data_IF_785157184103
#
_entry.id   IF_785157184103
#
_cell.length_a   1.000
_cell.length_b   1.000
_cell.length_c   1.000
_cell.angle_alpha   90.00
_cell.angle_beta   90.00
_cell.angle_gamma   90.00
#
_symmetry.space_group_name_H-M   'P 1'
#
loop_
_entity.id
_entity.type
_entity.pdbx_description
1 polymer ?
#
# COMPACT_ATOMS: atom_id res chain seq x y z
N UNK A 1 0.79 12.43 3.55
CA UNK A 1 2.04 11.79 2.90
C UNK A 1 2.14 11.43 2.01
N UNK A 2 0.52 10.46 1.62
CA UNK A 2 0.07 9.84 0.55
C UNK A 2 -0.42 11.05 -0.74
N UNK A 3 0.04 10.71 -1.30
CA UNK A 3 -0.73 11.59 -3.03
C UNK A 3 -1.91 10.84 -3.90
N UNK A 4 -1.58 9.65 -4.08
CA UNK A 4 -2.36 8.51 -4.94
C UNK A 4 -2.06 7.26 -4.55
N UNK A 5 -3.25 6.49 -5.03
CA UNK A 5 -3.14 5.17 -4.95
C UNK A 5 -3.96 4.32 -6.24
N UNK A 6 -3.63 3.27 -6.58
CA UNK A 6 -3.95 2.83 -7.16
C UNK A 6 -3.81 1.06 -7.36
N UNK A 7 -4.60 0.10 -7.56
CA UNK A 7 -4.55 -0.84 -7.59
C UNK A 7 -4.44 -1.58 -9.32
N UNK A 8 -3.65 -2.71 -8.97
CA UNK A 8 -3.97 -3.88 -10.54
C UNK A 8 -3.92 -5.33 -10.09
N UNK A 9 -4.72 -6.14 -10.08
CA UNK A 9 -4.89 -7.12 -9.77
C UNK A 9 -4.86 -7.64 -8.24
N UNK A 10 -3.80 -8.37 -7.81
CA UNK A 10 -3.33 -8.31 -6.16
C UNK A 10 -1.79 -7.40 -5.34
N UNK A 11 -2.14 -6.09 -6.21
CA UNK A 11 -1.22 -5.09 -5.91
C UNK A 11 -1.55 -3.75 -6.05
N UNK A 12 -1.03 -3.45 -5.01
CA UNK A 12 -1.65 -1.59 -4.53
C UNK A 12 -0.51 -0.75 -4.61
N UNK A 13 -0.40 -0.30 -5.53
CA UNK A 13 0.38 1.12 -5.43
C UNK A 13 0.19 2.62 -4.73
N UNK A 14 0.86 2.99 -4.10
CA UNK A 14 0.35 3.81 -3.28
C UNK A 14 1.97 4.76 -3.49
N UNK A 15 1.19 6.20 -3.98
CA UNK A 15 2.63 7.38 -4.50
C UNK A 15 2.85 8.28 -3.02
N UNK A 16 3.57 8.88 -2.61
CA UNK A 16 3.85 9.87 -1.54
C UNK A 16 4.57 10.88 -1.96
N UNK A 17 4.72 11.74 -1.01
CA UNK A 17 5.66 13.01 -1.13
C UNK A 17 6.96 12.23 -1.77
N UNK A 18 7.63 12.91 -2.24
CA UNK A 18 8.83 12.44 -2.72
C UNK A 18 9.83 11.98 -1.11
N UNK A 19 10.56 10.65 -1.38
CA UNK A 19 11.59 10.74 0.12
C UNK A 19 10.97 9.74 1.34
N UNK A 20 9.14 9.57 0.99
CA UNK A 20 8.47 9.22 2.10
C UNK A 20 7.81 7.70 1.64
N UNK A 21 8.15 7.44 0.59
CA UNK A 21 7.89 5.83 0.39
C UNK A 21 8.00 4.62 1.55
N UNK A 22 9.68 4.67 1.55
CA UNK A 22 9.93 3.65 3.24
C UNK A 22 9.22 3.98 4.31
N UNK A 23 9.02 5.38 4.85
CA UNK A 23 8.23 5.32 5.90
C UNK A 23 6.64 5.05 5.39
N UNK A 24 6.05 5.29 4.29
CA UNK A 24 4.45 4.36 4.61
C UNK A 24 4.18 2.82 4.29
N UNK A 25 5.69 2.25 3.71
CA UNK A 25 6.19 1.40 3.85
C UNK A 25 6.17 0.64 5.36
N UNK A 26 7.22 0.94 6.30
CA UNK A 26 7.43 0.74 7.66
C UNK A 26 6.40 0.72 8.28
N UNK A 27 5.51 1.86 7.96
CA UNK A 27 3.83 2.03 8.45
C UNK A 27 3.10 0.54 8.30
N UNK A 28 3.03 0.72 7.31
CA UNK A 28 1.99 -1.01 6.60
C UNK A 28 2.72 -2.01 7.28
N UNK A 29 4.04 -1.67 7.18
CA UNK A 29 4.69 -3.20 7.80
C UNK A 29 4.38 -3.62 9.33
N UNK A 30 4.04 -2.60 10.08
CA UNK A 30 3.96 -2.81 11.32
C UNK A 30 2.24 -2.58 11.67
N UNK A 31 1.29 -2.44 10.83
CA UNK A 31 -0.01 -2.82 11.01
C UNK A 31 -0.56 -4.12 11.02
N UNK A 32 0.12 -5.26 10.44
CA UNK A 32 0.10 -6.64 10.60
C UNK A 32 -0.77 -7.16 10.17
N UNK A 33 -1.25 -6.57 9.07
CA UNK A 33 -2.55 -6.94 7.66
C UNK A 33 -2.24 -8.12 7.54
N UNK A 34 -3.02 -9.36 8.05
CA UNK A 34 -2.58 -10.59 7.70
C UNK A 34 -3.27 -11.27 5.91
N UNK A 35 -3.51 -10.73 5.34
CA UNK A 35 -3.48 -10.57 3.91
C UNK A 35 -2.26 -9.91 3.24
N UNK A 36 -1.65 -8.81 3.80
CA UNK A 36 -0.35 -8.17 3.05
C UNK A 36 0.77 -9.35 2.96
N UNK A 37 1.20 -9.75 1.92
CA UNK A 37 1.93 -10.87 1.92
C UNK A 37 3.49 -9.67 1.93
N UNK A 38 3.16 -8.39 1.70
CA UNK A 38 4.94 -7.77 1.77
C UNK A 38 4.83 -6.35 0.69
N UNK A 39 5.82 -5.45 1.38
CA UNK A 39 6.36 -3.89 0.90
C UNK A 39 7.37 -4.08 0.46
N UNK A 40 7.40 -3.00 -0.83
CA UNK A 40 8.96 -2.48 -1.77
C UNK A 40 8.18 -1.45 -1.73
N UNK A 41 9.33 -0.27 -0.73
CA UNK A 41 10.01 0.74 -1.23
C UNK A 41 9.97 1.23 -2.37
N UNK A 42 10.22 2.21 -3.37
CA UNK A 42 11.48 3.27 -4.11
C UNK A 42 11.38 3.90 -3.30
N UNK A 43 11.19 5.64 -4.11
CA UNK A 43 11.53 6.95 -3.29
C UNK A 43 10.13 7.45 -2.89
N UNK A 44 8.82 7.51 -3.99
CA UNK A 44 8.21 8.37 -3.69
C UNK A 44 6.73 7.43 -4.41
N UNK A 45 6.72 6.06 -4.05
CA UNK A 45 6.27 4.99 -4.71
C UNK A 45 6.74 3.49 -3.43
N UNK A 46 5.21 3.47 -2.98
CA UNK A 46 4.98 2.06 -2.26
C UNK A 46 4.53 0.99 -2.84
N UNK A 47 5.26 -0.12 -3.31
CA UNK A 47 3.88 -1.40 -3.67
C UNK A 47 4.11 -2.35 -2.44
N UNK A 48 2.60 -2.59 -3.09
CA UNK A 48 1.95 -3.87 -1.84
C UNK A 48 1.93 -4.65 -2.11
N UNK A 49 1.96 -5.70 -1.96
CA UNK A 49 2.09 -6.85 -2.42
C UNK A 49 0.55 -7.82 -0.89
N UNK A 50 -0.58 -8.10 -2.57
CA UNK A 50 -1.84 -8.42 -1.57
C UNK A 50 -1.24 -10.32 -1.99
N UNK A 51 -2.49 -10.89 -0.77
CA UNK A 51 -2.33 -12.18 -1.12
C UNK A 51 -3.23 -12.85 -2.76
N UNK A 52 -4.01 -11.94 -2.72
CA UNK A 52 -4.84 -12.10 -3.59
C UNK A 52 -5.47 -11.03 -4.27
N UNK A 53 -6.66 -11.05 -5.71
CA UNK A 53 -7.19 -9.69 -5.82
C UNK A 53 -8.03 -9.35 -4.75
N UNK A 54 -9.17 -10.06 -4.45
CA UNK A 54 -10.24 -9.73 -3.18
C UNK A 54 -9.34 -8.81 -2.02
N UNK A 55 -8.53 -9.66 -1.60
CA UNK A 55 -7.94 -9.17 -0.71
C UNK A 55 -7.42 -7.65 -1.02
N UNK A 56 -6.70 -7.49 -2.03
CA UNK A 56 -6.51 -6.24 -2.52
C UNK A 56 -7.85 -4.68 -2.77
N UNK A 57 -9.00 -5.84 -2.99
CA UNK A 57 -9.93 -4.75 -3.63
C UNK A 57 -10.26 -4.33 -2.28
N UNK A 58 -10.54 -5.26 -1.01
CA UNK A 58 -10.32 -4.74 0.45
C UNK A 58 -9.79 -4.03 0.61
N UNK A 59 -8.30 -4.24 0.75
CA UNK A 59 -7.58 -3.28 1.20
C UNK A 59 -7.92 -1.54 0.77
N UNK A 60 -7.85 -1.67 -0.71
CA UNK A 60 -8.43 -0.42 -1.70
C UNK A 60 -9.02 0.22 -1.10
N UNK A 61 -10.67 -0.35 -0.27
CA UNK A 61 -11.80 0.24 0.00
C UNK A 61 -10.93 0.62 1.63
N UNK A 62 -10.39 0.13 2.28
CA UNK A 62 -9.82 0.99 3.49
C UNK A 62 -8.71 2.22 3.61
N UNK A 63 -7.90 1.91 2.50
CA UNK A 63 -7.37 2.68 1.76
C UNK A 63 -8.43 3.97 1.72
N UNK A 64 -9.10 4.14 1.07
CA UNK A 64 -10.15 4.68 0.74
C UNK A 64 -11.14 5.71 1.90
N UNK A 65 -11.27 5.07 2.94
CA UNK A 65 -11.58 5.75 4.50
C UNK A 65 -10.90 5.97 5.16
N UNK A 66 -9.45 6.00 4.93
CA UNK A 66 -8.68 6.59 5.88
C UNK A 66 -7.96 7.49 5.48
N UNK A 67 -8.36 8.27 4.03
CA UNK A 67 -7.49 9.58 3.10
C UNK A 67 -8.82 10.85 2.92
#
# INVERSE_FOLDING_TARGET
CVTSYAEAQNIIVIKTLPGLASAACSALDSMRIDTLVGTLAGDDTAFLLMKDNTSADEFFHEIEKLL
#
